data_IF_143381256145
#
_entry.id   IF_143381256145
#
_cell.length_a   1.000
_cell.length_b   1.000
_cell.length_c   1.000
_cell.angle_alpha   90.00
_cell.angle_beta   90.00
_cell.angle_gamma   90.00
#
_symmetry.space_group_name_H-M   'P 1'
#
loop_
_entity.id
_entity.type
_entity.pdbx_description
1 polymer ?
#
# COMPACT_ATOMS: atom_id res chain seq x y z
N UNK A 1 40.17 -33.15 -14.32
CA UNK A 1 39.30 -32.24 -12.89
C UNK A 1 39.22 -30.99 -13.21
N UNK A 2 38.42 -29.99 -13.57
CA UNK A 2 38.16 -28.60 -12.91
C UNK A 2 36.94 -28.64 -12.57
N UNK A 3 37.87 -27.66 -11.62
CA UNK A 3 36.19 -27.53 -10.26
C UNK A 3 36.07 -25.73 -11.10
N UNK A 4 34.59 -26.48 -11.65
CA UNK A 4 33.54 -25.16 -11.69
C UNK A 4 32.89 -24.65 -10.64
N UNK A 5 33.97 -23.30 -10.20
CA UNK A 5 33.67 -22.18 -9.09
C UNK A 5 32.26 -21.71 -9.27
N UNK A 6 31.16 -21.76 -8.15
CA UNK A 6 30.34 -21.07 -7.63
C UNK A 6 29.74 -20.00 -8.60
N UNK A 7 28.74 -20.24 -9.35
CA UNK A 7 27.48 -19.09 -9.32
C UNK A 7 26.66 -19.58 -8.35
N UNK A 8 27.18 -19.82 -7.16
CA UNK A 8 25.95 -18.99 -5.98
C UNK A 8 25.89 -17.49 -6.33
N UNK A 9 25.07 -17.01 -7.30
CA UNK A 9 24.41 -15.24 -6.81
C UNK A 9 22.88 -15.81 -6.91
N UNK A 10 22.87 -16.18 -5.99
CA UNK A 10 21.43 -15.67 -4.68
C UNK A 10 20.99 -14.18 -5.97
N UNK A 11 20.26 -14.50 -6.66
CA UNK A 11 19.62 -13.47 -7.33
C UNK A 11 18.46 -12.75 -6.73
N UNK A 12 19.12 -11.75 -5.67
CA UNK A 12 18.14 -10.65 -4.49
C UNK A 12 16.72 -10.61 -5.95
N UNK A 13 15.27 -11.53 -5.17
CA UNK A 13 14.50 -11.01 -5.72
C UNK A 13 14.07 -9.16 -5.24
N UNK A 14 15.06 -8.02 -6.23
CA UNK A 14 15.12 -7.40 -5.40
C UNK A 14 13.48 -7.18 -5.83
N UNK A 15 12.62 -6.69 -4.90
CA UNK A 15 11.37 -7.28 -4.47
C UNK A 15 10.87 -5.48 -4.49
N UNK A 16 9.74 -4.88 -5.27
CA UNK A 16 9.25 -3.67 -4.73
C UNK A 16 8.74 -3.47 -3.64
N UNK A 17 9.63 -2.68 -3.10
CA UNK A 17 8.92 -2.15 -1.56
C UNK A 17 7.44 -1.71 -1.54
N UNK A 18 6.59 -2.71 -0.85
CA UNK A 18 5.60 -2.36 -1.49
C UNK A 18 4.71 -0.76 -0.33
N UNK A 19 5.58 -0.84 0.41
CA UNK A 19 5.10 0.87 1.58
C UNK A 19 6.00 1.86 0.52
N UNK A 20 6.83 1.39 -0.83
CA UNK A 20 7.50 3.08 -1.36
C UNK A 20 6.46 4.03 -1.62
N UNK A 21 6.76 5.11 -1.49
CA UNK A 21 6.16 6.76 -1.33
C UNK A 21 6.61 7.59 -2.52
N UNK A 22 5.82 7.68 -3.54
CA UNK A 22 5.62 8.65 -4.36
C UNK A 22 4.97 8.64 -5.66
N UNK A 23 5.20 9.30 -6.71
CA UNK A 23 3.72 9.71 -7.32
C UNK A 23 2.66 10.63 -6.52
N UNK A 24 1.78 10.83 -7.62
CA UNK A 24 0.35 11.68 -7.40
C UNK A 24 -0.04 11.08 -6.29
N UNK A 25 -0.09 10.04 -6.00
CA UNK A 25 -1.09 9.34 -4.88
C UNK A 25 -0.24 8.62 -3.64
N UNK A 26 1.18 9.32 -3.57
CA UNK A 26 1.73 9.14 -2.27
C UNK A 26 2.10 7.70 -2.18
N UNK A 27 1.20 6.57 -1.76
CA UNK A 27 1.66 4.67 -1.78
C UNK A 27 0.34 3.95 -2.96
N UNK A 28 1.08 3.14 -3.21
CA UNK A 28 0.57 2.25 -3.82
C UNK A 28 -1.19 1.94 -2.85
N UNK A 29 -0.80 1.41 -1.87
CA UNK A 29 -2.69 0.95 -1.24
C UNK A 29 -3.30 2.36 -1.02
N UNK A 30 -3.18 3.54 -0.88
CA UNK A 30 -3.87 4.97 -1.28
C UNK A 30 -4.29 4.77 -2.79
N UNK A 31 -3.48 4.69 -3.96
CA UNK A 31 -3.86 4.76 -5.16
C UNK A 31 -5.17 3.67 -5.68
N UNK A 32 -4.93 2.48 -5.02
CA UNK A 32 -6.03 1.26 -4.89
C UNK A 32 -7.10 1.33 -4.62
N UNK A 33 -7.25 1.78 -2.87
CA UNK A 33 -8.05 2.29 -2.01
C UNK A 33 -8.95 3.41 -2.98
N UNK A 34 -8.39 4.59 -3.20
CA UNK A 34 -9.46 5.70 -3.94
C UNK A 34 -9.95 5.37 -5.00
N UNK A 35 -9.50 4.37 -6.06
CA UNK A 35 -9.92 4.03 -6.94
C UNK A 35 -11.42 2.58 -6.90
N UNK A 36 -11.22 2.18 -5.69
CA UNK A 36 -12.33 0.95 -5.21
C UNK A 36 -11.72 -0.33 -5.94
N UNK A 37 -9.75 -0.28 -5.98
CA UNK A 37 -9.34 -1.95 -6.60
C UNK A 37 -9.40 -2.60 -5.63
N UNK A 38 -10.54 -3.07 -4.87
CA UNK A 38 -10.71 -4.58 -3.83
C UNK A 38 -9.38 -5.25 -4.02
N UNK A 39 -9.58 -5.82 -5.22
CA UNK A 39 -8.28 -6.93 -5.64
C UNK A 39 -6.89 -6.92 -5.17
N UNK A 40 -6.66 -5.23 -5.76
CA UNK A 40 -5.34 -5.04 -5.53
C UNK A 40 -4.82 -4.09 -4.27
N UNK A 41 -6.35 -4.09 -3.56
CA UNK A 41 -5.79 -3.47 -2.07
C UNK A 41 -5.39 -4.59 -1.24
N UNK A 42 -5.86 -6.08 -1.83
CA UNK A 42 -6.48 -7.05 -0.71
C UNK A 42 -5.18 -7.98 -1.11
N UNK A 43 -4.07 -7.56 -2.30
CA UNK A 43 -2.78 -8.18 -2.75
C UNK A 43 -1.81 -7.33 -1.82
N UNK A 44 -2.02 -5.93 -1.93
CA UNK A 44 -0.94 -5.14 -1.67
C UNK A 44 -0.59 -5.12 0.02
N UNK A 45 -1.86 -5.40 1.16
CA UNK A 45 -2.21 -5.78 2.15
C UNK A 45 -1.44 -7.09 2.82
N UNK A 46 -1.87 -8.23 1.60
CA UNK A 46 -1.51 -9.79 2.30
C UNK A 46 0.44 -9.52 1.53
N UNK A 47 0.58 -8.59 0.85
CA UNK A 47 1.97 -8.83 0.87
C UNK A 47 2.85 -7.84 1.87
N UNK A 48 2.31 -7.52 2.85
CA UNK A 48 2.69 -6.36 3.87
C UNK A 48 2.64 -5.34 3.76
N UNK A 49 1.48 -4.33 3.18
CA UNK A 49 1.45 -3.38 2.80
C UNK A 49 1.19 -2.36 4.39
N UNK A 50 1.50 -1.19 5.24
CA UNK A 50 1.16 -0.46 6.02
C UNK A 50 -0.27 -0.27 6.25
N UNK A 51 -0.72 -0.24 6.52
CA UNK A 51 -2.83 -0.41 6.27
C UNK A 51 -2.80 1.02 6.65
N UNK A 52 -1.71 1.85 7.57
CA UNK A 52 -1.99 3.03 8.20
C UNK A 52 -0.78 4.01 7.76
N UNK A 53 -0.24 3.55 6.43
CA UNK A 53 0.36 4.54 5.63
C UNK A 53 0.23 5.86 5.22
N UNK A 54 0.74 7.06 5.45
CA UNK A 54 -0.28 8.21 5.17
C UNK A 54 0.62 8.10 3.59
N UNK A 55 -0.09 8.66 2.70
CA UNK A 55 -0.05 9.99 1.33
C UNK A 55 0.22 10.56 1.39
N UNK A 56 0.85 11.48 1.97
CA UNK A 56 1.42 12.79 2.49
C UNK A 56 0.27 13.82 2.65
N UNK A 57 0.30 14.33 1.47
CA UNK A 57 -1.17 15.44 1.16
C UNK A 57 -2.55 14.88 1.05
N UNK A 58 -2.72 13.68 1.27
CA UNK A 58 -3.94 12.99 0.59
C UNK A 58 -4.89 12.45 1.74
N UNK A 59 -4.09 11.68 2.98
CA UNK A 59 -4.29 10.92 3.96
C UNK A 59 -4.00 9.41 3.75
N UNK A 60 -4.71 8.24 4.29
CA UNK A 60 -3.88 7.59 4.76
C UNK A 60 -5.78 6.51 3.11
N UNK A 61 -5.41 5.72 2.86
CA UNK A 61 -5.88 4.49 2.41
C UNK A 61 -7.87 4.22 2.74
N UNK A 62 -7.70 4.52 4.07
CA UNK A 62 -9.22 4.28 4.84
C UNK A 62 -9.81 5.20 4.20
N UNK A 63 -9.52 7.25 4.73
CA UNK A 63 -9.77 7.89 3.97
C UNK A 63 -10.26 8.05 3.03
N UNK A 64 -9.04 7.64 1.90
CA UNK A 64 -9.67 7.54 0.36
C UNK A 64 -10.67 6.53 0.51
N UNK A 65 -10.79 5.54 0.20
CA UNK A 65 -12.24 4.21 0.16
C UNK A 65 -13.29 5.00 0.84
N UNK A 66 -12.99 5.73 1.89
CA UNK A 66 -14.38 6.29 2.67
C UNK A 66 -14.82 7.25 2.24
N UNK A 67 -14.35 8.30 1.43
CA UNK A 67 -14.48 9.27 0.40
C UNK A 67 -15.02 9.20 -0.39
N UNK A 68 -14.79 8.08 -1.21
CA UNK A 68 -15.28 7.71 -2.70
C UNK A 68 -16.40 6.86 -2.69
N UNK A 69 -16.61 6.54 -0.99
CA UNK A 69 -17.65 5.08 -1.12
C UNK A 69 -17.65 4.06 -1.44
N UNK A 70 -16.37 3.41 -1.89
CA UNK A 70 -15.83 2.16 -1.65
C UNK A 70 -15.92 1.30 -0.67
N UNK A 71 -17.04 0.37 -0.10
CA UNK A 71 -17.47 -0.02 1.00
C UNK A 71 -16.94 -1.32 1.33
N UNK A 72 -16.57 -2.24 0.39
CA UNK A 72 -15.62 -3.35 0.16
C UNK A 72 -13.97 -3.25 0.42
N UNK A 73 -13.44 -1.99 0.00
CA UNK A 73 -12.37 -1.61 0.45
C UNK A 73 -12.20 -1.31 2.00
N UNK A 74 -13.29 -0.27 2.23
CA UNK A 74 -13.53 -0.01 3.82
C UNK A 74 -13.54 -1.02 4.97
N UNK A 75 -13.93 -1.96 4.62
CA UNK A 75 -14.32 -3.33 5.45
C UNK A 75 -12.78 -4.10 5.29
N UNK A 76 -12.38 -3.72 3.80
CA UNK A 76 -10.80 -4.77 4.19
C UNK A 76 -9.65 -3.73 5.03
N UNK A 77 -9.74 -2.61 4.77
CA UNK A 77 -8.44 -2.34 5.48
C UNK A 77 -9.04 -2.16 7.28
N UNK A 78 -10.07 -1.69 7.93
CA UNK A 78 -11.00 -2.11 9.02
C UNK A 78 -10.46 -3.63 9.32
N UNK A 79 -10.70 -4.61 8.50
CA UNK A 79 -10.53 -5.41 9.32
C UNK A 79 -9.05 -6.13 9.45
N UNK A 80 -8.04 -5.31 8.49
CA UNK A 80 -6.38 -5.42 8.52
C UNK A 80 -6.33 -4.35 9.64
N UNK A 81 -6.64 -3.60 10.31
CA UNK A 81 -6.35 -2.84 11.53
C UNK A 81 -6.26 -1.59 11.23
N UNK A 82 -6.64 -0.80 10.05
CA UNK A 82 -6.94 0.78 9.75
C UNK A 82 -7.22 1.83 10.92
N UNK A 83 -6.51 2.60 11.63
CA UNK A 83 -7.17 3.58 12.37
C UNK A 83 -7.78 3.97 11.72
N UNK A 84 -9.24 4.55 12.13
CA UNK A 84 -10.53 4.72 12.13
C UNK A 84 -10.47 6.35 12.49
N UNK A 85 -9.60 6.72 13.14
CA UNK A 85 -8.82 7.93 13.57
C UNK A 85 -7.63 8.95 13.10
N UNK A 86 -7.24 7.91 11.64
CA UNK A 86 -6.10 8.95 10.90
C UNK A 86 -6.95 9.60 10.57
N UNK A 87 -6.18 10.97 10.59
CA UNK A 87 -6.35 12.34 9.98
C UNK A 87 -6.02 12.27 8.60
N UNK A 88 -6.51 12.98 7.52
CA UNK A 88 -7.14 13.00 6.39
C UNK A 88 -6.14 13.74 6.37
N UNK A 89 -5.40 14.24 4.82
CA UNK A 89 -4.34 14.83 4.31
C UNK A 89 -4.22 16.33 4.42
N UNK A 90 -3.34 17.27 4.64
CA UNK A 90 -4.00 18.50 5.35
C UNK A 90 -4.88 19.26 4.16
N UNK A 91 -6.06 19.83 4.87
CA UNK A 91 -6.00 21.32 3.74
C UNK A 91 -5.60 22.00 3.99
N UNK A 92 -4.84 22.38 2.99
CA UNK A 92 -4.29 23.70 2.45
C UNK A 92 -5.40 24.88 2.69
N UNK A 93 -5.25 25.41 3.82
CA UNK A 93 -5.57 27.04 3.83
C UNK A 93 -5.39 28.09 2.96
#
# INVERSE_FOLDING_TARGET
MLLDKGADVNAQDKGADVNAQGGVYGNALYAASERGHDQVVRMLLDKGADVNAQSGVYGNALYAASERGHDQVVRMLLDKGADVNAQGGRKRS
#
